data_IF_125891292669
#
_entry.id   IF_125891292669
#
_cell.length_a   1.000
_cell.length_b   1.000
_cell.length_c   1.000
_cell.angle_alpha   90.00
_cell.angle_beta   90.00
_cell.angle_gamma   90.00
#
_symmetry.space_group_name_H-M   'P 1'
#
loop_
_entity.id
_entity.type
_entity.pdbx_description
1 polymer ?
#
# COMPACT_ATOMS: atom_id res chain seq x y z
N UNK A 1 19.67 -44.85 50.26
CA UNK A 1 18.45 -45.91 50.61
C UNK A 1 17.04 -44.94 49.63
N UNK A 2 16.86 -45.60 48.70
CA UNK A 2 15.87 -45.21 47.90
C UNK A 2 15.95 -44.23 47.13
N UNK A 3 15.93 -44.03 45.67
CA UNK A 3 15.13 -44.86 44.31
C UNK A 3 13.41 -45.09 44.09
N UNK A 4 13.12 -44.52 42.72
CA UNK A 4 12.29 -44.36 42.00
C UNK A 4 11.65 -43.02 41.00
N UNK A 5 11.62 -42.83 39.72
CA UNK A 5 11.53 -43.94 38.45
C UNK A 5 9.77 -43.80 38.72
N UNK A 6 8.66 -43.70 37.70
CA UNK A 6 8.97 -42.97 36.28
C UNK A 6 7.84 -42.36 36.18
N UNK A 7 7.32 -41.49 35.31
CA UNK A 7 7.69 -42.03 33.34
C UNK A 7 6.55 -41.17 32.85
N UNK A 8 6.60 -41.39 31.19
CA UNK A 8 6.13 -40.03 30.44
C UNK A 8 4.81 -41.12 29.89
N UNK A 9 3.66 -40.09 29.45
CA UNK A 9 2.78 -40.33 28.69
C UNK A 9 2.33 -39.37 27.44
N UNK A 10 2.57 -39.27 26.14
CA UNK A 10 2.05 -38.66 25.45
C UNK A 10 0.79 -37.51 25.43
N UNK A 11 1.15 -36.76 24.41
CA UNK A 11 0.71 -35.80 23.34
C UNK A 11 -0.34 -36.40 22.40
N UNK A 12 -1.70 -35.81 22.35
CA UNK A 12 -2.07 -35.41 20.94
C UNK A 12 -3.20 -34.73 20.87
N UNK A 13 -3.38 -33.97 19.66
CA UNK A 13 -4.29 -33.12 19.66
C UNK A 13 -5.34 -32.99 18.75
N UNK A 14 -6.26 -31.97 18.96
CA UNK A 14 -7.83 -32.13 18.21
C UNK A 14 -7.84 -31.98 17.16
N UNK A 15 -8.80 -32.23 16.39
CA UNK A 15 -9.47 -32.65 14.80
C UNK A 15 -9.58 -31.24 14.70
N UNK A 16 -8.95 -30.98 13.03
CA UNK A 16 -9.76 -30.30 12.06
C UNK A 16 -10.55 -30.73 10.99
N UNK A 17 -11.64 -30.20 10.89
CA UNK A 17 -12.74 -30.80 10.17
C UNK A 17 -12.70 -30.48 8.50
N UNK A 18 -12.29 -31.11 7.86
CA UNK A 18 -12.06 -30.49 6.17
C UNK A 18 -13.12 -30.49 5.63
N UNK A 19 -13.68 -29.58 4.84
CA UNK A 19 -14.82 -29.38 4.45
C UNK A 19 -14.12 -29.73 2.28
N UNK A 20 -14.39 -31.25 1.97
CA UNK A 20 -13.98 -31.54 0.78
C UNK A 20 -15.04 -31.82 -0.35
N UNK A 21 -14.99 -30.38 -1.06
CA UNK A 21 -16.44 -30.61 -2.06
C UNK A 21 -16.01 -31.19 -3.70
N UNK A 22 -16.63 -32.31 -3.94
CA UNK A 22 -17.18 -32.69 -5.04
C UNK A 22 -16.00 -33.16 -5.82
N UNK A 23 -16.04 -34.67 -6.31
CA UNK A 23 -15.99 -35.07 -7.55
C UNK A 23 -16.82 -35.59 -8.32
N UNK A 24 -16.33 -35.29 -9.98
CA UNK A 24 -16.63 -35.87 -10.99
C UNK A 24 -17.96 -36.64 -11.50
N UNK A 25 -18.89 -35.51 -11.94
CA UNK A 25 -19.19 -36.52 -13.55
C UNK A 25 -20.23 -37.20 -13.64
N UNK A 26 -21.17 -36.59 -14.76
CA UNK A 26 -22.34 -37.99 -15.23
C UNK A 26 -21.94 -38.04 -16.89
N UNK A 27 -21.85 -39.63 -16.42
CA UNK A 27 -22.02 -40.11 -17.78
C UNK A 27 -22.91 -39.85 -18.66
N UNK A 28 -23.16 -39.93 -19.84
CA UNK A 28 -23.93 -39.90 -20.63
C UNK A 28 -23.93 -41.05 -21.93
N UNK A 29 -25.07 -41.86 -21.90
CA UNK A 29 -24.86 -43.26 -22.86
C UNK A 29 -25.28 -42.31 -24.74
N UNK A 30 -24.51 -43.70 -25.27
CA UNK A 30 -24.72 -43.56 -26.60
C UNK A 30 -26.46 -43.62 -26.69
N UNK A 31 -26.62 -43.36 -27.94
CA UNK A 31 -28.00 -43.51 -29.03
C UNK A 31 -27.57 -42.37 -30.31
N UNK A 32 -27.58 -43.69 -31.26
CA UNK A 32 -27.18 -42.89 -32.91
C UNK A 32 -28.56 -42.98 -33.53
N UNK A 33 -28.39 -42.13 -34.31
CA UNK A 33 -29.04 -41.64 -35.52
C UNK A 33 -28.82 -40.60 -36.44
N UNK A 34 -28.31 -41.10 -37.41
CA UNK A 34 -28.32 -40.67 -38.58
C UNK A 34 -29.84 -40.18 -39.61
N UNK A 35 -29.36 -39.22 -39.98
CA UNK A 35 -30.58 -38.29 -40.60
C UNK A 35 -29.86 -36.99 -41.26
N UNK A 36 -30.03 -36.36 -42.25
CA UNK A 36 -29.53 -35.20 -43.41
C UNK A 36 -30.66 -34.27 -43.13
N UNK A 37 -29.58 -33.38 -43.23
CA UNK A 37 -30.00 -31.71 -43.76
C UNK A 37 -29.13 -30.60 -43.84
N UNK A 38 -28.87 -30.03 -44.21
CA UNK A 38 -28.41 -28.91 -44.49
C UNK A 38 -27.82 -27.93 -43.58
N UNK A 39 -26.51 -27.28 -43.49
CA UNK A 39 -26.42 -26.43 -44.87
C UNK A 39 -27.00 -25.24 -44.44
N UNK A 40 -26.64 -23.85 -43.86
CA UNK A 40 -26.92 -22.85 -43.54
C UNK A 40 -26.63 -22.05 -43.08
N UNK A 41 -25.84 -22.27 -41.24
CA UNK A 41 -25.69 -21.72 -40.33
C UNK A 41 -24.34 -21.95 -40.02
N UNK A 42 -23.30 -22.14 -40.45
CA UNK A 42 -21.86 -22.49 -39.97
C UNK A 42 -21.18 -20.60 -40.39
N UNK A 43 -21.68 -20.30 -40.96
CA UNK A 43 -21.28 -18.44 -41.34
C UNK A 43 -21.71 -17.53 -40.44
N UNK A 44 -23.15 -18.04 -40.08
CA UNK A 44 -23.62 -16.64 -39.62
C UNK A 44 -22.90 -16.61 -37.58
N UNK A 45 -22.62 -18.17 -36.84
CA UNK A 45 -21.90 -18.07 -36.15
C UNK A 45 -20.62 -17.51 -35.67
N UNK A 46 -19.78 -17.82 -36.63
CA UNK A 46 -18.72 -17.16 -36.49
C UNK A 46 -18.18 -15.42 -36.58
N UNK A 47 -19.94 -14.71 -36.92
CA UNK A 47 -19.76 -13.31 -36.79
C UNK A 47 -19.97 -12.85 -35.27
N UNK A 48 -20.73 -13.61 -34.40
CA UNK A 48 -21.08 -12.90 -33.02
C UNK A 48 -19.78 -13.19 -31.35
N UNK A 49 -18.99 -14.36 -32.41
CA UNK A 49 -17.84 -14.07 -31.61
C UNK A 49 -16.24 -13.47 -31.42
N UNK A 50 -16.73 -12.51 -32.27
CA UNK A 50 -15.78 -11.41 -32.52
C UNK A 50 -15.94 -10.02 -32.05
N UNK A 51 -17.36 -9.91 -31.29
CA UNK A 51 -17.52 -8.53 -30.74
C UNK A 51 -17.42 -8.62 -29.08
N UNK A 52 -16.31 -9.94 -28.32
CA UNK A 52 -16.64 -9.66 -27.22
C UNK A 52 -14.65 -9.38 -26.79
N UNK A 53 -14.30 -9.03 -28.06
CA UNK A 53 -12.70 -9.02 -27.43
C UNK A 53 -12.83 -7.14 -27.61
N UNK A 54 -13.64 -6.32 -27.48
CA UNK A 54 -13.57 -5.29 -26.80
C UNK A 54 -12.62 -5.20 -25.21
N UNK A 55 -11.67 -5.61 -25.07
CA UNK A 55 -10.87 -5.21 -23.93
C UNK A 55 -11.25 -4.02 -23.33
N UNK A 56 -11.86 -3.84 -22.57
CA UNK A 56 -11.82 -2.75 -21.80
C UNK A 56 -10.71 -2.78 -21.02
N UNK A 57 -9.53 -2.30 -21.56
CA UNK A 57 -8.24 -1.91 -21.19
C UNK A 57 -8.85 -1.07 -20.08
N UNK A 58 -9.08 -0.92 -18.92
CA UNK A 58 -9.16 -0.05 -17.93
C UNK A 58 -7.40 0.54 -18.53
N UNK A 59 -7.68 1.97 -19.15
CA UNK A 59 -6.93 2.56 -18.45
C UNK A 59 -6.38 2.82 -16.45
N UNK A 60 -5.57 1.32 -16.25
CA UNK A 60 -4.98 1.81 -14.96
C UNK A 60 -4.66 2.70 -14.38
N UNK A 61 -5.18 3.56 -14.13
CA UNK A 61 -4.90 4.89 -13.30
C UNK A 61 -4.10 4.54 -12.99
N UNK A 62 -2.71 4.45 -13.11
CA UNK A 62 -1.28 5.00 -12.75
C UNK A 62 -1.64 5.99 -11.72
N UNK A 63 -1.81 5.71 -10.37
CA UNK A 63 -2.48 6.45 -9.21
C UNK A 63 -1.31 7.29 -8.91
N UNK A 64 -1.36 8.83 -8.99
CA UNK A 64 -0.30 9.21 -8.79
C UNK A 64 0.17 9.55 -7.81
N UNK A 65 0.78 8.27 -7.36
CA UNK A 65 1.64 7.90 -5.87
C UNK A 65 2.42 8.24 -5.22
N UNK A 66 2.43 8.26 -3.87
CA UNK A 66 3.07 9.54 -3.11
C UNK A 66 4.35 9.40 -3.80
N UNK A 67 5.17 10.76 -3.74
CA UNK A 67 6.75 10.67 -3.69
C UNK A 67 7.34 10.34 -2.73
N UNK A 68 8.47 9.73 -2.11
CA UNK A 68 9.35 9.94 -0.99
C UNK A 68 10.89 9.67 -1.50
N UNK A 69 11.71 10.38 -0.21
CA UNK A 69 13.26 10.35 -0.16
C UNK A 69 13.54 9.66 0.67
N UNK A 70 14.25 8.21 0.32
CA UNK A 70 14.61 6.76 0.89
C UNK A 70 15.91 7.46 1.90
N UNK A 71 16.66 7.43 2.92
CA UNK A 71 17.95 7.65 3.47
C UNK A 71 17.97 5.78 4.05
N UNK A 72 19.12 4.97 2.87
CA UNK A 72 19.55 3.83 3.52
C UNK A 72 20.93 4.13 4.79
N UNK A 73 21.07 2.92 5.25
CA UNK A 73 21.42 2.98 6.81
C UNK A 73 23.24 3.48 6.15
N UNK A 74 23.74 3.70 4.97
CA UNK A 74 25.02 4.17 4.40
C UNK A 74 24.99 5.52 4.42
N UNK A 75 23.71 5.92 4.53
CA UNK A 75 23.32 7.50 4.35
C UNK A 75 23.16 7.81 2.52
N UNK A 76 23.00 7.22 1.96
CA UNK A 76 22.75 7.66 0.24
C UNK A 76 21.22 7.86 0.34
N UNK A 77 20.85 8.58 -0.77
CA UNK A 77 19.22 8.68 -0.54
C UNK A 77 19.38 8.54 -2.33
N UNK A 78 17.64 8.37 -1.92
CA UNK A 78 17.42 7.57 -3.14
C UNK A 78 15.76 8.57 -3.16
N UNK A 79 15.44 9.37 -4.42
CA UNK A 79 14.42 9.66 -4.92
C UNK A 79 12.67 8.90 -5.39
N UNK A 80 12.09 8.80 -4.87
CA UNK A 80 10.91 7.31 -5.41
C UNK A 80 9.72 7.61 -5.46
N UNK A 81 9.48 7.62 -7.15
CA UNK A 81 8.03 7.66 -6.91
C UNK A 81 6.96 6.38 -7.32
N UNK A 82 5.78 6.33 -6.91
CA UNK A 82 4.60 5.71 -6.55
C UNK A 82 5.45 4.49 -5.30
N UNK A 83 5.73 5.02 -4.16
CA UNK A 83 6.18 4.74 -3.50
C UNK A 83 5.09 3.76 -2.73
N UNK A 84 5.38 2.64 -2.39
CA UNK A 84 4.62 1.28 -2.02
C UNK A 84 5.54 0.54 -0.53
N UNK A 85 4.38 -0.04 0.42
CA UNK A 85 4.69 -0.64 0.92
C UNK A 85 4.02 -2.29 1.22
N UNK A 86 4.37 -3.50 0.78
CA UNK A 86 3.62 -4.77 -0.11
C UNK A 86 2.60 -4.62 -1.31
N UNK A 87 2.85 -3.42 -2.02
CA UNK A 87 1.84 -3.02 -2.93
C UNK A 87 0.43 -2.00 -2.78
N UNK A 88 0.97 -1.63 -1.19
CA UNK A 88 -0.10 -1.06 -0.77
C UNK A 88 0.35 0.45 -0.43
N UNK A 89 -0.50 1.46 -0.39
CA UNK A 89 -0.22 3.39 -0.35
C UNK A 89 -0.37 3.27 1.43
N UNK A 90 -0.04 2.20 2.31
CA UNK A 90 -0.25 2.23 3.58
C UNK A 90 1.31 1.42 4.43
N UNK A 91 1.24 1.91 5.18
CA UNK A 91 2.58 1.49 6.64
C UNK A 91 1.69 0.96 7.37
N UNK A 92 1.82 0.01 7.94
CA UNK A 92 1.61 -0.94 9.14
C UNK A 92 2.96 -1.85 9.90
N UNK A 93 2.30 -1.77 11.27
CA UNK A 93 3.70 -1.12 12.74
C UNK A 93 2.55 -2.07 13.69
N UNK A 94 3.73 -2.58 14.61
CA UNK A 94 3.22 -2.81 15.87
C UNK A 94 3.25 -1.92 16.86
N UNK A 95 2.25 -1.71 17.70
CA UNK A 95 2.57 -0.69 19.06
C UNK A 95 1.97 -1.28 20.02
N UNK A 96 3.06 -2.23 20.76
CA UNK A 96 2.89 -3.20 21.71
C UNK A 96 2.33 -4.30 21.33
N UNK A 97 0.78 -4.62 22.04
CA UNK A 97 0.14 -5.88 21.03
C UNK A 97 -1.22 -5.20 20.04
N UNK A 98 -1.03 -4.04 19.51
CA UNK A 98 -1.65 -3.71 18.65
C UNK A 98 -1.39 -3.16 17.30
N UNK A 99 -1.89 -3.70 16.87
CA UNK A 99 -1.60 -3.49 15.44
C UNK A 99 -1.87 -2.28 14.70
N UNK A 100 -1.22 -0.77 14.07
CA UNK A 100 -1.71 -0.01 12.88
C UNK A 100 -1.08 0.57 12.09
N UNK A 101 -2.37 0.50 11.58
CA UNK A 101 -2.27 0.67 9.86
C UNK A 101 -2.22 2.17 9.52
N UNK A 102 -1.61 3.17 8.59
CA UNK A 102 -1.66 4.22 8.23
C UNK A 102 -1.37 4.59 6.77
N UNK A 103 -2.36 5.46 6.12
CA UNK A 103 -1.99 5.85 4.76
C UNK A 103 -0.48 6.40 4.84
N UNK A 104 0.09 6.57 3.55
CA UNK A 104 1.53 6.93 3.32
C UNK A 104 1.01 8.74 3.23
N UNK A 105 0.02 9.09 2.80
CA UNK A 105 -0.61 10.28 2.36
C UNK A 105 -1.01 11.08 3.75
N UNK A 106 -0.58 10.85 5.04
CA UNK A 106 -0.59 11.26 6.60
C UNK A 106 0.55 11.14 7.11
N UNK A 107 1.42 10.40 6.87
CA UNK A 107 2.84 10.34 7.23
C UNK A 107 3.60 11.37 6.51
N UNK A 108 4.38 11.90 7.55
CA UNK A 108 5.46 12.85 7.26
C UNK A 108 6.88 11.95 6.47
N UNK A 109 6.89 11.52 8.20
CA UNK A 109 8.26 10.81 7.99
C UNK A 109 8.00 8.77 8.95
N UNK A 110 9.20 8.24 8.48
CA UNK A 110 9.21 7.26 9.25
C UNK A 110 11.01 6.98 9.36
N UNK A 111 11.17 6.60 10.69
CA UNK A 111 12.81 6.43 10.91
C UNK A 111 12.57 5.02 11.56
N UNK A 112 13.78 4.22 11.31
CA UNK A 112 14.58 2.95 11.68
C UNK A 112 15.19 3.11 12.52
N UNK A 113 15.09 2.91 14.12
CA UNK A 113 16.06 3.11 14.89
C UNK A 113 16.83 2.01 15.50
N UNK A 114 16.39 0.34 14.94
CA UNK A 114 17.31 -0.81 15.49
C UNK A 114 18.42 -0.49 14.29
N UNK A 115 19.26 -2.15 14.63
CA UNK A 115 20.13 -2.14 13.71
C UNK A 115 19.44 -3.53 12.58
N UNK A 116 20.61 -3.53 11.39
CA UNK A 116 20.05 -4.63 10.59
C UNK A 116 20.23 -6.13 11.39
N UNK A 117 20.23 -5.90 12.13
CA UNK A 117 19.98 -7.45 12.95
C UNK A 117 18.86 -7.79 13.57
N UNK A 118 18.16 -6.59 13.64
CA UNK A 118 16.77 -6.80 14.69
C UNK A 118 15.98 -7.29 13.57
N UNK A 119 15.02 -8.51 14.10
CA UNK A 119 14.35 -9.01 13.77
C UNK A 119 12.69 -8.05 13.82
N UNK A 120 12.70 -6.98 14.84
CA UNK A 120 11.47 -6.44 15.18
C UNK A 120 12.18 -4.85 15.39
N UNK A 121 13.21 -3.94 15.11
CA UNK A 121 13.31 -2.46 14.63
C UNK A 121 12.08 -1.81 15.38
N UNK A 122 12.78 -0.97 16.31
CA UNK A 122 11.89 0.34 16.90
C UNK A 122 11.67 1.00 16.06
N UNK A 123 10.72 1.71 15.39
CA UNK A 123 10.29 3.00 14.40
C UNK A 123 10.18 3.87 15.05
N UNK A 124 10.32 5.09 14.71
CA UNK A 124 9.16 6.45 14.86
C UNK A 124 8.48 7.04 14.03
N UNK A 125 7.15 7.68 13.44
CA UNK A 125 6.77 7.58 12.70
C UNK A 125 5.99 9.04 12.99
N UNK A 126 6.66 10.22 12.11
CA UNK A 126 5.78 11.54 12.26
C UNK A 126 5.17 11.62 11.52
N UNK A 127 3.86 12.32 11.88
CA UNK A 127 2.56 12.25 11.31
C UNK A 127 2.49 14.05 10.69
N UNK A 128 1.74 14.43 9.56
CA UNK A 128 1.71 15.52 8.81
C UNK A 128 1.04 16.53 9.99
N UNK A 129 0.27 16.33 11.08
CA UNK A 129 0.14 17.03 12.18
C UNK A 129 0.79 17.18 13.06
N UNK A 130 1.86 16.88 12.65
CA UNK A 130 2.92 16.61 14.10
C UNK A 130 3.18 15.80 15.10
N UNK A 131 2.34 14.87 15.21
CA UNK A 131 2.13 14.43 16.03
C UNK A 131 2.78 12.67 15.80
N UNK A 132 3.56 12.17 16.69
CA UNK A 132 4.73 11.75 16.76
C UNK A 132 4.42 9.71 17.29
N UNK A 133 4.23 8.67 16.26
CA UNK A 133 4.01 7.45 16.91
C UNK A 133 5.50 6.62 17.05
N UNK A 134 5.44 5.83 18.39
CA UNK A 134 6.39 5.09 18.35
C UNK A 134 5.50 3.50 18.13
N UNK A 135 6.86 2.45 17.78
CA UNK A 135 5.92 1.51 17.21
C UNK A 135 7.25 0.55 17.26
N UNK A 136 7.17 -0.90 16.83
CA UNK A 136 8.33 -1.54 16.02
C UNK A 136 7.17 -2.14 14.80
N UNK A 137 8.34 -2.65 13.78
CA UNK A 137 8.12 -3.45 13.03
C UNK A 137 9.03 -4.42 12.42
N UNK A 138 8.37 -5.64 12.09
CA UNK A 138 9.02 -7.13 11.63
C UNK A 138 9.67 -6.78 10.42
N UNK A 139 10.67 -7.34 10.42
CA UNK A 139 11.64 -6.81 9.54
C UNK A 139 12.75 -7.84 8.85
N UNK A 140 12.37 -9.26 9.88
CA UNK A 140 13.27 -10.57 9.80
C UNK A 140 12.62 -11.28 10.46
N UNK A 141 13.23 -12.61 10.46
CA UNK A 141 13.22 -13.77 11.64
C UNK A 141 12.13 -15.00 11.25
N UNK A 142 12.62 -16.06 10.71
CA UNK A 142 11.97 -17.37 10.68
C UNK A 142 11.33 -17.67 11.85
N UNK A 143 9.77 -18.27 11.34
CA UNK A 143 9.14 -18.64 11.93
C UNK A 143 9.89 -19.57 13.12
N UNK A 144 9.57 -19.56 14.53
CA UNK A 144 9.67 -20.26 15.89
C UNK A 144 9.09 -21.80 15.60
N UNK A 145 9.44 -22.65 14.62
CA UNK A 145 8.47 -23.86 14.41
C UNK A 145 9.03 -24.09 12.90
N UNK A 146 9.46 -25.15 12.48
CA UNK A 146 9.50 -26.20 11.38
C UNK A 146 9.61 -25.47 10.01
N UNK A 147 10.39 -25.17 9.34
CA UNK A 147 10.08 -25.40 7.68
C UNK A 147 9.39 -23.93 7.02
N UNK A 148 10.17 -22.91 7.05
CA UNK A 148 10.33 -21.80 6.40
C UNK A 148 10.27 -21.77 4.65
N UNK A 149 9.10 -22.04 4.15
CA UNK A 149 8.55 -21.52 3.13
C UNK A 149 9.43 -19.98 2.79
N UNK A 150 9.94 -19.22 1.55
CA UNK A 150 10.43 -18.20 2.09
C UNK A 150 9.60 -17.27 1.76
N UNK A 151 9.42 -16.73 3.00
CA UNK A 151 8.85 -14.95 3.37
C UNK A 151 9.82 -13.93 2.40
N UNK A 152 9.51 -13.37 2.10
CA UNK A 152 10.21 -12.36 1.74
C UNK A 152 10.63 -11.23 2.89
N UNK A 153 11.45 -10.72 3.44
CA UNK A 153 11.84 -9.87 4.08
C UNK A 153 10.73 -8.67 3.16
N UNK A 154 9.88 -8.27 4.30
CA UNK A 154 9.38 -6.65 4.00
C UNK A 154 10.18 -6.09 3.46
N UNK A 155 9.42 -5.36 2.08
CA UNK A 155 10.68 -4.33 1.27
C UNK A 155 9.59 -2.78 0.97
N UNK A 156 10.17 -1.99 0.34
CA UNK A 156 9.66 -0.92 -0.28
C UNK A 156 10.06 -0.93 -1.87
N UNK A 157 9.10 -0.76 -2.26
CA UNK A 157 8.91 -0.64 -4.19
C UNK A 157 8.81 0.58 -4.55
N UNK A 158 8.63 1.05 -5.67
CA UNK A 158 8.27 2.15 -6.49
C UNK A 158 9.88 2.43 -7.97
N UNK A 159 9.28 3.77 -8.08
CA UNK A 159 10.03 3.88 -9.08
C UNK A 159 11.29 5.07 -9.23
N UNK A 160 12.61 4.97 -9.23
CA UNK A 160 13.68 6.11 -9.94
C UNK A 160 13.67 6.34 -11.09
N UNK A 161 14.29 7.37 -11.43
CA UNK A 161 14.99 8.19 -12.81
C UNK A 161 15.81 6.68 -13.66
N UNK A 162 16.48 5.44 -12.46
CA UNK A 162 16.87 4.51 -12.97
C UNK A 162 16.03 3.20 -13.74
N UNK A 163 14.09 3.42 -13.36
CA UNK A 163 13.25 2.46 -13.31
C UNK A 163 12.59 2.00 -11.79
N UNK A 164 12.68 0.73 -12.00
CA UNK A 164 12.09 -0.27 -11.01
C UNK A 164 13.21 0.01 -9.49
N UNK A 165 12.68 0.44 -8.49
CA UNK A 165 13.40 0.48 -7.10
C UNK A 165 12.69 -0.65 -5.83
N UNK A 166 13.45 -1.21 -5.18
CA UNK A 166 12.84 -2.03 -4.49
C UNK A 166 13.97 -1.84 -3.33
N UNK A 167 14.02 -1.68 -2.16
CA UNK A 167 14.59 -1.84 -0.67
C UNK A 167 14.31 -2.83 0.37
N UNK A 168 15.27 -3.38 0.24
CA UNK A 168 14.43 -4.12 2.40
C UNK A 168 14.63 -2.90 3.31
N UNK A 169 13.58 -3.17 4.08
CA UNK A 169 13.44 -2.34 5.50
C UNK A 169 14.59 -2.17 6.40
N UNK A 170 14.99 -3.75 6.30
CA UNK A 170 16.25 -3.82 7.30
C UNK A 170 17.66 -2.72 6.51
N UNK A 171 17.58 -1.95 5.56
CA UNK A 171 19.00 -1.61 4.90
C UNK A 171 18.35 -0.06 5.09
N UNK A 172 16.99 0.05 5.75
CA UNK A 172 16.92 1.53 5.76
C UNK A 172 16.79 2.60 6.85
N UNK A 173 17.06 3.75 6.83
CA UNK A 173 17.49 4.58 8.32
C UNK A 173 16.37 5.39 8.70
N UNK A 174 15.77 5.80 7.18
CA UNK A 174 14.51 7.00 7.32
C UNK A 174 14.02 7.18 6.04
N UNK A 175 12.55 7.21 5.68
CA UNK A 175 11.49 7.83 5.14
C UNK A 175 10.90 8.95 4.92
N UNK A 176 11.06 10.05 4.49
CA UNK A 176 10.29 11.31 4.38
C UNK A 176 9.70 11.24 3.28
N UNK A 177 8.50 11.26 3.31
CA UNK A 177 7.32 11.73 2.71
C UNK A 177 7.06 12.95 1.58
N UNK A 178 7.02 13.06 0.12
CA UNK A 178 6.75 14.51 -0.44
C UNK A 178 4.97 14.56 -0.71
N UNK A 179 4.57 15.46 0.41
CA UNK A 179 3.25 15.87 -0.13
C UNK A 179 3.34 16.79 -0.93
N UNK A 180 2.47 16.80 -2.24
CA UNK A 180 2.14 17.74 -2.70
C UNK A 180 1.39 18.67 -1.94
N UNK A 181 1.62 20.10 -1.75
CA UNK A 181 0.83 20.57 -0.94
C UNK A 181 -0.73 20.91 -1.55
N UNK A 182 -1.60 20.38 -1.30
CA UNK A 182 -3.02 20.32 -1.60
C UNK A 182 -3.06 21.81 -1.50
N UNK A 183 -3.69 22.71 -2.20
CA UNK A 183 -3.29 24.03 -2.99
C UNK A 183 -4.51 24.34 -2.28
N UNK A 184 -3.78 25.09 -1.08
CA UNK A 184 -4.85 25.11 0.14
C UNK A 184 -5.76 26.71 -0.77
N UNK A 185 -6.78 26.39 -1.38
CA UNK A 185 -7.94 27.12 -2.07
C UNK A 185 -8.56 28.12 -1.18
N UNK A 186 -9.17 29.21 -1.14
CA UNK A 186 -9.61 30.07 -0.94
C UNK A 186 -11.26 30.78 -1.42
N UNK A 187 -11.84 30.40 -1.39
CA UNK A 187 -13.06 31.61 -1.64
C UNK A 187 -12.96 33.01 -1.97
N UNK A 188 -12.98 33.89 -3.02
CA UNK A 188 -12.47 35.47 -3.19
C UNK A 188 -13.76 36.01 -2.31
N UNK A 189 -15.26 35.02 -2.24
CA UNK A 189 -16.82 35.69 -1.83
C UNK A 189 -16.21 35.71 0.12
N UNK A 190 -16.55 34.37 0.32
CA UNK A 190 -16.38 34.44 1.66
C UNK A 190 -15.24 34.14 2.19
N UNK A 191 -13.98 34.05 1.66
CA UNK A 191 -13.00 33.94 2.41
C UNK A 191 -12.19 32.92 2.92
N UNK A 192 -13.47 31.47 3.24
CA UNK A 192 -12.70 30.27 3.54
C UNK A 192 -11.72 29.55 3.27
N UNK A 193 -10.87 28.87 3.19
CA UNK A 193 -9.91 28.06 3.18
C UNK A 193 -10.42 26.41 2.97
N UNK A 194 -10.29 25.87 1.72
CA UNK A 194 -10.30 24.89 1.50
C UNK A 194 -8.93 23.64 1.05
N UNK A 195 -8.88 22.79 1.86
CA UNK A 195 -7.50 21.49 2.28
C UNK A 195 -7.82 20.94 0.87
N UNK A 196 -9.17 20.66 0.56
CA UNK A 196 -9.73 19.27 0.12
C UNK A 196 -9.17 19.18 -1.30
N UNK A 197 -8.70 18.06 -2.21
CA UNK A 197 -8.33 17.32 -3.72
C UNK A 197 -10.17 17.78 -3.91
N UNK A 198 -10.50 18.26 -5.32
CA UNK A 198 -11.78 18.24 -5.47
C UNK A 198 -12.83 18.99 -5.54
N UNK A 199 -13.09 20.19 -4.48
CA UNK A 199 -13.29 21.71 -4.03
C UNK A 199 -12.68 22.30 -5.59
N UNK A 200 -13.51 22.52 -6.78
CA UNK A 200 -13.46 23.43 -8.05
C UNK A 200 -14.12 25.11 -7.71
N UNK A 201 -15.46 24.88 -6.80
CA UNK A 201 -15.88 25.89 -6.12
C UNK A 201 -16.40 26.03 -5.02
N UNK A 202 -17.35 26.98 -3.93
CA UNK A 202 -17.17 26.78 -2.74
C UNK A 202 -18.59 26.56 -2.86
N UNK A 203 -19.07 25.78 -1.45
CA UNK A 203 -20.21 24.83 -1.38
C UNK A 203 -21.14 26.07 -1.12
N UNK A 204 -20.85 26.88 -0.29
CA UNK A 204 -21.67 28.03 0.17
C UNK A 204 -22.58 29.21 -0.97
N UNK A 205 -21.54 29.76 -1.98
CA UNK A 205 -21.46 30.43 -2.80
C UNK A 205 -21.64 30.09 -3.70
N UNK A 206 -20.93 28.69 -4.94
CA UNK A 206 -20.37 28.38 -5.75
C UNK A 206 -19.57 29.03 -6.68
N UNK A 207 -18.90 30.48 -6.15
CA UNK A 207 -17.77 30.89 -6.43
C UNK A 207 -16.52 29.91 -6.57
N UNK A 208 -15.78 30.38 -7.89
CA UNK A 208 -14.73 29.08 -8.10
C UNK A 208 -13.62 29.80 -7.10
N UNK A 209 -12.91 28.70 -6.22
CA UNK A 209 -11.95 28.68 -5.79
C UNK A 209 -10.48 28.67 -6.12
N UNK A 210 -9.86 29.92 -5.58
CA UNK A 210 -8.16 30.18 -6.23
C UNK A 210 -7.32 29.84 -5.40
N UNK A 211 -5.99 28.77 -6.18
CA UNK A 211 -5.31 28.38 -4.96
C UNK A 211 -4.30 29.44 -4.53
N UNK A 212 -4.15 29.33 -3.61
CA UNK A 212 -3.75 29.95 -2.09
C UNK A 212 -2.04 29.21 -2.37
N UNK A 213 -0.94 29.92 -3.20
CA UNK A 213 0.41 30.19 -3.18
C UNK A 213 0.78 30.61 -1.74
N UNK A 214 1.12 29.73 -0.54
CA UNK A 214 1.15 30.53 0.89
C UNK A 214 3.27 30.48 0.46
N UNK A 215 3.26 31.61 -0.94
CA UNK A 215 4.47 32.15 -0.69
C UNK A 215 5.28 32.42 0.25
N UNK A 216 6.46 32.44 1.29
CA UNK A 216 5.96 33.62 2.22
C UNK A 216 7.19 34.73 1.81
N UNK A 217 6.27 35.43 1.44
CA UNK A 217 7.16 36.60 1.30
C UNK A 217 6.47 38.19 1.94
N UNK A 218 7.60 38.11 2.51
CA UNK A 218 8.02 39.86 3.10
C UNK A 218 6.87 39.89 4.41
N UNK A 219 7.23 39.89 5.78
CA UNK A 219 7.43 40.97 6.77
C UNK A 219 8.49 42.11 5.94
N UNK A 220 7.30 42.84 5.46
CA UNK A 220 7.96 44.38 5.18
C UNK A 220 8.19 45.14 6.27
N UNK A 221 9.47 45.17 6.54
CA UNK A 221 10.65 46.49 7.97
C UNK A 221 9.55 47.45 7.44
N UNK A 222 9.11 48.09 8.74
CA UNK A 222 8.73 49.50 8.40
C UNK A 222 9.55 50.41 8.66
N UNK A 223 9.11 51.23 7.01
CA UNK A 223 10.12 52.06 7.02
C UNK A 223 10.09 53.08 8.13
N UNK A 224 11.47 53.94 8.43
CA UNK A 224 11.53 55.10 9.47
C UNK A 224 11.20 56.12 9.01
N UNK A 225 10.51 56.70 9.52
CA UNK A 225 9.55 58.18 9.29
C UNK A 225 10.71 59.09 9.09
N UNK A 226 11.24 59.79 8.19
CA UNK A 226 12.27 61.58 7.77
C UNK A 226 10.75 62.43 8.69
N UNK A 227 12.22 62.39 10.13
CA UNK A 227 11.80 64.31 10.36
C UNK A 227 12.95 64.87 9.57
#
# INVERSE_FOLDING_TARGET
MAQGREGEKEVLPAPWVFYRSLCFGPKTQLENKRGDSMNRYAVLGMLLSLLLTVGISSPWAESEGIQATIIDRAGTRFEVSSFQYHEHDTFSFSRGTEWKTLKFRRIEKIEFLGGRSDEEPPIRVTLLDGKTLAGTVRVGGAGSGGYTYGTSSPTFTGKTNLGKFVISLKDIKEVIFHHEKQAVKRCPTCGRKFEQEGYRFCPYDGTKLEAVNEDTTKVKAPQPSKE
#
